data_IF_466640159900
#
_entry.id   IF_466640159900
#
_cell.length_a   1.000
_cell.length_b   1.000
_cell.length_c   1.000
_cell.angle_alpha   90.00
_cell.angle_beta   90.00
_cell.angle_gamma   90.00
#
_symmetry.space_group_name_H-M   'P 1'
#
loop_
_entity.id
_entity.type
_entity.pdbx_description
1 polymer ?
#
# COMPACT_ATOMS: atom_id res chain seq x y z
N UNK A 1 5.27 11.19 -8.80
CA UNK A 1 5.78 9.41 -8.97
C UNK A 1 5.25 8.66 -8.40
N UNK A 2 5.63 7.63 -9.28
CA UNK A 2 5.21 6.26 -8.93
C UNK A 2 5.36 5.69 -7.82
N UNK A 3 5.20 5.48 -6.37
CA UNK A 3 5.99 4.96 -5.37
C UNK A 3 5.07 3.58 -4.83
N UNK A 4 5.98 2.45 -4.56
CA UNK A 4 5.28 1.19 -4.16
C UNK A 4 4.19 1.65 -2.94
N UNK A 5 3.09 1.13 -3.32
CA UNK A 5 2.09 0.62 -1.75
C UNK A 5 2.62 0.64 -0.53
N UNK A 6 3.34 0.17 -0.14
CA UNK A 6 3.91 -0.20 1.18
C UNK A 6 4.98 0.71 1.66
N UNK A 7 5.56 1.39 0.94
CA UNK A 7 6.44 2.20 0.90
C UNK A 7 5.61 3.82 1.13
N UNK A 8 4.60 4.13 0.54
CA UNK A 8 3.48 5.24 1.07
C UNK A 8 2.85 5.00 2.04
N UNK A 9 2.64 3.72 2.36
CA UNK A 9 2.00 3.47 3.66
C UNK A 9 3.09 3.44 5.11
N UNK A 10 4.28 3.31 4.45
CA UNK A 10 5.05 3.18 5.73
C UNK A 10 5.16 4.47 5.95
N UNK A 11 5.57 5.36 5.15
CA UNK A 11 5.96 6.97 4.40
C UNK A 11 4.77 8.01 5.63
N UNK A 12 3.14 7.66 5.36
CA UNK A 12 2.38 7.88 6.13
C UNK A 12 2.12 7.52 7.32
N UNK A 13 2.95 6.85 8.04
CA UNK A 13 2.54 6.02 9.45
C UNK A 13 2.01 4.70 9.46
N UNK A 14 1.18 4.42 8.73
CA UNK A 14 0.03 3.47 8.38
C UNK A 14 0.78 2.31 9.36
N UNK A 15 1.92 1.96 8.93
CA UNK A 15 2.46 0.07 9.49
C UNK A 15 3.82 0.24 8.90
N UNK A 16 4.41 -0.56 9.50
CA UNK A 16 5.94 -1.10 8.42
C UNK A 16 5.85 -1.24 7.09
N UNK A 17 7.17 -1.14 6.02
CA UNK A 17 6.98 -1.76 5.18
C UNK A 17 6.80 -3.28 4.93
N UNK A 18 6.64 -4.14 5.90
CA UNK A 18 6.48 -5.05 5.93
C UNK A 18 5.06 -5.39 6.40
N UNK A 19 4.77 -5.07 7.54
CA UNK A 19 3.13 -5.09 7.96
C UNK A 19 2.46 -4.69 6.84
N UNK A 20 2.72 -3.45 5.88
CA UNK A 20 1.57 -2.77 5.16
C UNK A 20 1.50 -4.17 3.52
N UNK A 21 2.83 -4.69 3.80
CA UNK A 21 2.81 -5.93 2.70
C UNK A 21 1.51 -7.04 3.01
N UNK A 22 1.57 -7.53 4.35
CA UNK A 22 0.63 -8.24 4.62
C UNK A 22 -0.64 -7.58 4.71
N UNK A 23 -1.13 -6.34 5.09
CA UNK A 23 -2.35 -5.65 5.35
C UNK A 23 -2.98 -5.24 3.42
N UNK A 24 -1.82 -4.81 2.62
CA UNK A 24 -2.40 -5.55 1.58
C UNK A 24 -2.77 -6.97 1.13
N UNK A 25 -1.88 -8.01 1.30
CA UNK A 25 -2.28 -9.21 0.85
C UNK A 25 -3.83 -9.99 1.72
N UNK A 26 -3.90 -9.42 3.37
CA UNK A 26 -5.33 -9.35 3.73
C UNK A 26 -6.35 -8.40 3.01
N UNK A 27 -6.18 -7.83 2.26
CA UNK A 27 -7.15 -7.40 1.76
C UNK A 27 -7.36 -6.41 2.21
N UNK A 28 -7.12 -5.82 3.11
CA UNK A 28 -7.01 -4.89 4.19
C UNK A 28 -6.56 -2.91 3.68
N UNK A 29 -6.31 -3.03 2.29
CA UNK A 29 -5.77 -1.64 1.85
C UNK A 29 -6.75 -1.23 0.61
N UNK A 30 -7.21 -0.28 0.71
CA UNK A 30 -8.04 0.14 -0.50
C UNK A 30 -7.49 1.26 -0.61
N UNK A 31 -7.06 1.52 -1.95
CA UNK A 31 -6.45 2.65 -3.19
C UNK A 31 -7.60 3.42 -3.64
N UNK A 32 -8.27 4.24 -3.50
CA UNK A 32 -9.27 5.34 -4.71
C UNK A 32 -10.35 4.20 -4.98
N UNK A 33 -11.11 3.71 -3.64
CA UNK A 33 -12.04 2.78 -3.72
C UNK A 33 -11.78 1.57 -4.20
N UNK A 34 -10.40 1.07 -4.70
CA UNK A 34 -10.23 -0.33 -5.14
C UNK A 34 -9.73 -1.14 -3.87
N UNK A 35 -10.23 -2.02 -3.82
CA UNK A 35 -9.12 -2.86 -2.51
C UNK A 35 -8.11 -3.68 -3.61
N UNK A 36 -6.75 -3.21 -3.22
CA UNK A 36 -5.25 -4.25 -3.27
C UNK A 36 -5.51 -5.17 -2.69
N UNK A 37 -4.73 -6.00 -3.14
CA UNK A 37 -4.18 -7.35 -2.77
C UNK A 37 -2.91 -7.74 -2.79
N UNK A 38 -2.30 -7.22 -4.18
CA UNK A 38 -1.23 -7.74 -4.95
C UNK A 38 0.07 -6.63 -4.88
N UNK A 39 0.72 -7.59 -4.26
CA UNK A 39 2.27 -7.00 -3.63
C UNK A 39 3.02 -6.54 -5.10
N UNK A 40 3.57 -4.70 -4.43
CA UNK A 40 4.50 -4.23 -5.33
C UNK A 40 3.67 -3.63 -6.56
N UNK A 41 2.27 -3.43 -6.11
CA UNK A 41 1.37 -1.99 -6.19
C UNK A 41 2.13 -0.91 -6.24
N UNK A 42 1.83 -0.06 -7.32
CA UNK A 42 2.74 1.19 -7.50
C UNK A 42 1.32 2.37 -7.03
N UNK A 43 1.37 3.29 -6.79
CA UNK A 43 0.33 4.23 -6.28
C UNK A 43 1.02 5.71 -6.74
N UNK A 44 0.08 6.45 -7.58
CA UNK A 44 0.87 7.74 -7.80
C UNK A 44 0.55 8.92 -7.01
N UNK A 45 1.31 9.32 -5.97
CA UNK A 45 1.39 10.45 -5.25
C UNK A 45 1.28 11.51 -6.13
N UNK A 46 -0.08 12.44 -6.25
CA UNK A 46 -0.09 13.79 -6.43
C UNK A 46 0.73 15.40 -6.30
#
# INVERSE_FOLDING_TARGET
>A
MAERLQKVMANAGVASRRASEKLIQEGRVMVNGVVVTELGTKVESD
#
